data_IF_781084564323
#
_entry.id   IF_781084564323
#
_cell.length_a   1.000
_cell.length_b   1.000
_cell.length_c   1.000
_cell.angle_alpha   90.00
_cell.angle_beta   90.00
_cell.angle_gamma   90.00
#
_symmetry.space_group_name_H-M   'P 1'
#
loop_
_entity.id
_entity.type
_entity.pdbx_description
1 polymer ?
#
# COMPACT_ATOMS: atom_id res chain seq x y z
N UNK A 1 18.87 68.52 42.78
CA UNK A 1 19.43 67.60 42.10
C UNK A 1 19.49 66.21 42.49
N UNK A 2 18.04 65.17 42.12
CA UNK A 2 18.25 63.79 42.80
C UNK A 2 18.23 62.97 41.54
N UNK A 3 19.01 62.18 40.67
CA UNK A 3 18.77 61.42 40.11
C UNK A 3 17.81 60.00 40.39
N UNK A 4 16.90 59.96 40.04
CA UNK A 4 15.96 58.75 40.69
C UNK A 4 15.36 58.11 38.80
N UNK A 5 16.63 57.66 37.76
CA UNK A 5 16.42 57.04 37.12
C UNK A 5 17.46 55.97 36.67
N UNK A 6 17.24 54.94 37.34
CA UNK A 6 17.50 53.42 36.28
C UNK A 6 16.62 52.87 36.63
N UNK A 7 15.69 52.06 37.54
CA UNK A 7 15.01 51.12 37.71
C UNK A 7 13.90 50.67 36.42
N UNK A 8 13.18 51.94 35.91
CA UNK A 8 11.99 52.07 35.55
C UNK A 8 12.99 51.41 33.98
N UNK A 9 13.98 51.64 33.51
CA UNK A 9 14.46 51.47 32.26
C UNK A 9 15.19 49.55 32.35
N UNK A 10 15.33 49.20 33.61
CA UNK A 10 15.92 47.84 33.32
C UNK A 10 15.00 47.22 33.49
N UNK A 11 13.53 47.51 34.26
CA UNK A 11 12.41 46.23 34.14
C UNK A 11 12.07 46.22 33.13
N UNK A 12 11.94 47.19 31.85
CA UNK A 12 11.16 46.93 30.73
C UNK A 12 12.10 46.12 29.85
N UNK A 13 13.95 46.61 29.91
CA UNK A 13 14.26 45.95 29.36
C UNK A 13 14.45 44.29 29.45
N UNK A 14 14.27 43.85 30.91
CA UNK A 14 13.80 42.39 31.34
C UNK A 14 12.65 41.76 30.70
N UNK A 15 11.42 42.69 30.43
CA UNK A 15 10.71 42.40 30.33
C UNK A 15 10.71 41.84 28.43
N UNK A 16 10.93 42.90 28.08
CA UNK A 16 11.54 42.72 26.23
C UNK A 16 12.38 41.72 25.87
N UNK A 17 13.03 41.40 27.20
CA UNK A 17 13.98 40.28 26.39
C UNK A 17 13.21 38.75 26.84
N UNK A 18 12.67 38.53 28.01
CA UNK A 18 11.82 37.40 28.77
C UNK A 18 10.57 37.45 27.27
N UNK A 19 10.34 38.26 26.76
CA UNK A 19 9.19 37.97 25.74
C UNK A 19 9.90 37.38 24.48
N UNK A 20 11.20 38.29 24.35
CA UNK A 20 11.81 37.42 22.71
C UNK A 20 12.26 36.08 23.01
N UNK A 21 12.90 35.93 23.95
CA UNK A 21 13.03 34.47 24.70
C UNK A 21 11.45 33.37 24.07
N UNK A 22 10.97 33.93 25.13
CA UNK A 22 9.36 33.39 24.65
C UNK A 22 8.80 32.69 23.38
N UNK A 23 9.08 34.08 22.02
CA UNK A 23 8.91 34.05 20.92
C UNK A 23 9.71 32.93 20.30
N UNK A 24 11.14 33.28 20.66
CA UNK A 24 11.96 32.11 20.27
C UNK A 24 12.00 30.74 20.41
N UNK A 25 11.09 30.61 21.76
CA UNK A 25 11.25 29.28 22.31
C UNK A 25 9.38 28.83 21.40
N UNK A 26 8.76 29.38 21.01
CA UNK A 26 7.32 28.95 20.21
C UNK A 26 8.15 28.89 18.73
N UNK A 27 9.29 29.13 18.26
CA UNK A 27 9.60 28.71 17.10
C UNK A 27 10.51 27.50 16.93
N UNK A 28 11.05 27.07 17.98
CA UNK A 28 11.52 25.82 18.37
C UNK A 28 10.68 24.53 18.21
N UNK A 29 9.55 24.75 18.63
CA UNK A 29 8.46 24.14 18.30
C UNK A 29 7.67 23.62 17.70
N UNK A 30 7.78 24.75 16.36
CA UNK A 30 7.19 24.84 15.00
C UNK A 30 8.03 23.78 14.11
N UNK A 31 7.43 22.18 14.04
CA UNK A 31 7.24 21.12 13.25
C UNK A 31 8.73 20.52 13.04
N UNK A 32 8.89 19.57 13.67
CA UNK A 32 9.57 18.52 13.55
C UNK A 32 8.52 17.68 12.99
N UNK A 33 7.35 17.93 11.66
CA UNK A 33 7.15 16.91 10.50
C UNK A 33 7.90 15.64 10.61
N UNK A 34 7.45 14.37 10.59
CA UNK A 34 8.17 13.59 10.16
C UNK A 34 8.04 13.65 8.50
N UNK A 35 9.49 13.26 8.40
CA UNK A 35 9.89 12.92 6.27
C UNK A 35 9.95 11.70 6.47
N UNK A 36 8.85 11.73 5.32
CA UNK A 36 8.65 10.07 5.29
C UNK A 36 9.21 10.00 3.38
N UNK A 37 9.64 9.22 3.14
CA UNK A 37 10.18 9.29 1.90
C UNK A 37 9.54 8.09 1.52
N UNK A 38 8.75 8.41 0.46
CA UNK A 38 7.56 7.24 -0.35
C UNK A 38 8.33 6.75 -1.41
N UNK A 39 8.84 5.32 -0.70
CA UNK A 39 9.90 4.36 -2.14
C UNK A 39 8.81 3.76 -2.82
N UNK A 40 7.46 3.30 -2.54
CA UNK A 40 6.00 2.91 -3.44
C UNK A 40 5.06 3.48 -3.70
N UNK A 41 4.47 3.83 -4.48
CA UNK A 41 3.46 4.70 -4.24
C UNK A 41 1.94 4.12 -5.81
N UNK A 42 0.88 3.41 -5.70
CA UNK A 42 0.66 2.76 -6.46
C UNK A 42 -1.37 3.20 -6.49
N UNK A 43 -1.76 3.53 -7.74
CA UNK A 43 -3.54 3.44 -7.50
C UNK A 43 -3.79 2.73 -8.09
N UNK A 44 -5.30 2.38 -7.88
CA UNK A 44 -6.53 1.52 -8.54
C UNK A 44 -7.50 2.35 -8.63
N UNK A 45 -8.16 2.35 -9.63
CA UNK A 45 -9.55 3.34 -9.89
C UNK A 45 -10.83 1.96 -9.03
N UNK A 46 -11.79 2.77 -8.83
CA UNK A 46 -12.89 2.15 -7.90
C UNK A 46 -14.07 2.30 -9.33
N UNK A 47 -14.34 1.17 -10.20
CA UNK A 47 -15.38 1.23 -10.91
C UNK A 47 -16.83 2.16 -10.46
N UNK A 48 -17.10 3.24 -11.59
CA UNK A 48 -18.56 3.82 -11.24
C UNK A 48 -18.80 4.96 -9.87
N UNK A 49 -17.74 5.04 -9.66
CA UNK A 49 -17.00 6.12 -8.36
C UNK A 49 -16.37 7.23 -9.02
N UNK A 50 -15.89 8.50 -7.81
CA UNK A 50 -14.95 9.13 -7.89
C UNK A 50 -13.67 8.51 -7.16
N UNK A 51 -13.96 7.76 -6.50
CA UNK A 51 -12.87 6.98 -5.80
C UNK A 51 -11.72 6.10 -6.16
N UNK A 52 -10.36 6.44 -5.46
CA UNK A 52 -9.65 5.60 -5.77
C UNK A 52 -8.87 4.89 -4.65
N UNK A 53 -8.16 3.93 -4.41
CA UNK A 53 -7.60 3.06 -3.82
C UNK A 53 -5.90 3.72 -3.85
N UNK A 54 -5.02 4.28 -2.84
CA UNK A 54 -3.41 4.04 -2.79
C UNK A 54 -3.20 2.71 -2.08
N UNK A 55 -2.14 2.50 -3.05
CA UNK A 55 -1.26 1.31 -2.29
C UNK A 55 0.19 1.87 -1.79
N UNK A 56 0.63 2.29 -0.96
CA UNK A 56 1.94 3.02 -0.53
C UNK A 56 2.51 2.42 0.50
N UNK A 57 3.85 2.11 0.19
CA UNK A 57 5.17 2.14 1.02
C UNK A 57 6.18 3.77 1.79
N UNK A 58 6.50 3.57 2.83
CA UNK A 58 7.21 4.34 2.96
C UNK A 58 8.02 4.35 4.57
N UNK A 59 9.24 5.21 4.09
CA UNK A 59 10.23 4.80 4.90
C UNK A 59 10.63 6.29 5.81
N UNK A 60 10.99 6.37 7.30
CA UNK A 60 10.70 7.42 7.92
C UNK A 60 12.25 7.49 8.85
N UNK A 61 13.31 8.54 8.47
CA UNK A 61 14.63 8.33 9.18
C UNK A 61 15.59 6.87 9.00
N UNK A 62 15.85 6.88 10.34
CA UNK A 62 16.88 5.35 10.04
C UNK A 62 15.83 4.35 10.36
N UNK A 63 14.85 4.34 11.03
CA UNK A 63 14.07 2.56 11.39
C UNK A 63 12.44 2.46 11.29
N UNK A 64 11.74 3.97 11.08
CA UNK A 64 10.12 3.71 10.64
C UNK A 64 9.93 3.35 9.65
N UNK A 65 9.02 2.49 9.55
CA UNK A 65 8.83 1.99 8.14
C UNK A 65 7.25 2.16 7.77
N UNK A 66 6.38 2.75 7.17
CA UNK A 66 4.80 2.56 7.02
C UNK A 66 4.56 2.10 5.67
N UNK A 67 4.01 1.11 5.73
CA UNK A 67 3.00 0.81 4.35
C UNK A 67 1.24 0.63 4.83
N UNK A 68 0.65 0.69 3.64
CA UNK A 68 -1.04 0.50 3.85
C UNK A 68 -1.47 0.58 2.01
N UNK A 69 -3.18 0.99 2.57
CA UNK A 69 -4.06 0.60 1.43
C UNK A 69 -4.88 2.13 2.15
N UNK A 70 -5.17 3.12 1.24
CA UNK A 70 -5.99 4.04 1.61
C UNK A 70 -6.87 4.55 0.55
N UNK A 71 -8.05 4.86 1.28
CA UNK A 71 -9.08 5.35 -0.02
C UNK A 71 -9.46 7.00 0.02
N UNK A 72 -8.99 7.49 -1.42
CA UNK A 72 -9.37 8.97 -1.47
C UNK A 72 -10.32 9.33 -2.33
N UNK A 73 -10.91 10.51 -2.61
CA UNK A 73 -11.56 11.06 -4.13
C UNK A 73 -10.23 11.16 -4.93
N UNK A 74 -10.69 10.77 -5.92
CA UNK A 74 -9.93 11.05 -7.06
C UNK A 74 -9.21 12.47 -7.30
N UNK A 75 -9.52 13.29 -6.90
CA UNK A 75 -9.60 14.98 -6.84
C UNK A 75 -8.75 15.31 -5.98
N UNK A 76 -8.19 14.42 -4.58
CA UNK A 76 -7.98 14.72 -3.58
C UNK A 76 -6.49 14.09 -3.69
N UNK A 77 -5.46 14.40 -3.18
CA UNK A 77 -3.64 14.77 -3.53
C UNK A 77 -3.54 13.47 -2.11
N UNK A 78 -2.59 12.23 -2.15
CA UNK A 78 -2.09 11.85 -1.37
C UNK A 78 -1.26 12.27 -0.82
N UNK A 79 -1.44 12.20 0.97
CA UNK A 79 -0.39 12.86 1.88
C UNK A 79 -0.11 11.86 2.89
N UNK A 80 0.92 11.29 3.01
CA UNK A 80 0.87 10.24 3.85
C UNK A 80 0.70 10.37 5.43
N UNK A 81 0.65 11.65 5.61
CA UNK A 81 0.78 12.38 7.15
C UNK A 81 -1.11 12.44 7.73
N UNK A 82 -1.78 12.52 6.51
CA UNK A 82 -3.19 12.74 6.42
C UNK A 82 -3.83 11.61 5.99
N UNK A 83 -3.62 10.77 5.86
CA UNK A 83 -4.20 9.61 5.40
C UNK A 83 -4.66 8.78 6.59
N UNK A 84 -5.74 7.62 6.20
CA UNK A 84 -6.50 7.06 7.29
C UNK A 84 -5.94 5.56 6.73
N UNK A 85 -5.40 4.61 7.18
CA UNK A 85 -5.07 3.02 6.37
C UNK A 85 -6.08 2.15 6.56
N UNK A 86 -6.40 1.62 6.04
CA UNK A 86 -7.86 0.38 5.83
C UNK A 86 -7.33 -0.51 6.13
N UNK A 87 -7.84 -1.12 7.06
CA UNK A 87 -7.47 -2.16 8.37
C UNK A 87 -7.34 -3.59 7.36
N UNK A 88 -6.80 -3.91 6.24
CA UNK A 88 -6.38 -4.74 5.44
C UNK A 88 -4.93 -4.29 4.03
N UNK A 89 -4.66 -5.86 4.11
CA UNK A 89 -3.34 -5.49 3.16
C UNK A 89 -3.39 -6.17 1.93
N UNK A 90 -4.89 -6.80 1.76
CA UNK A 90 -5.13 -7.30 0.11
C UNK A 90 -6.46 -7.21 0.01
N UNK A 91 -6.74 -7.04 -1.10
CA UNK A 91 -7.99 -6.87 -2.26
C UNK A 91 -8.29 -9.03 -2.15
N UNK A 92 -9.93 -8.89 -1.58
CA UNK A 92 -10.55 -10.20 -2.06
C UNK A 92 -10.55 -10.14 -3.36
N UNK A 93 -11.71 -9.59 -3.78
CA UNK A 93 -12.05 -8.83 -5.03
C UNK A 93 -11.81 -7.81 -5.50
N UNK A 94 -12.18 -7.36 -6.83
CA UNK A 94 -12.05 -6.24 -7.22
C UNK A 94 -13.52 -5.06 -6.70
N UNK A 95 -12.52 -4.07 -5.94
CA UNK A 95 -13.64 -3.05 -5.25
C UNK A 95 -14.37 -2.49 -6.10
N UNK A 96 -16.01 -2.33 -5.10
CA UNK A 96 -17.06 -1.34 -6.30
C UNK A 96 -17.35 -0.46 -4.98
N UNK A 97 -18.27 0.18 -5.94
CA UNK A 97 -19.04 1.48 -5.44
C UNK A 97 -19.73 1.25 -3.79
N UNK A 98 -19.97 -0.05 -3.63
CA UNK A 98 -20.88 -0.40 -2.18
C UNK A 98 -19.95 -1.38 -1.37
N UNK A 99 -19.02 -1.86 -1.93
CA UNK A 99 -18.52 -2.92 -0.68
C UNK A 99 -16.75 -2.59 -1.67
N UNK A 100 -15.94 -2.84 -0.35
CA UNK A 100 -14.23 -2.89 -0.82
C UNK A 100 -13.98 -4.45 0.16
N UNK A 101 -13.80 -5.64 -0.14
CA UNK A 101 -13.89 -6.80 0.53
C UNK A 101 -11.99 -6.91 0.71
N UNK A 102 -11.80 -7.33 1.78
CA UNK A 102 -10.32 -7.08 2.11
C UNK A 102 -10.18 -8.11 2.80
N UNK A 103 -8.23 -8.41 3.04
CA UNK A 103 -8.03 -9.71 4.13
C UNK A 103 -7.06 -8.81 4.55
N UNK A 104 -6.81 -9.17 5.91
CA UNK A 104 -5.74 -9.21 6.83
C UNK A 104 -4.95 -10.03 7.52
N UNK A 105 -3.79 -10.33 7.57
CA UNK A 105 -3.20 -11.09 9.00
C UNK A 105 -3.29 -10.57 10.60
N UNK A 106 -3.44 -11.02 11.17
CA UNK A 106 -3.13 -10.94 12.70
C UNK A 106 -1.49 -10.95 13.07
N UNK A 107 -0.96 -10.25 12.53
CA UNK A 107 0.24 -10.28 13.76
C UNK A 107 0.46 -9.99 14.97
N UNK A 108 -0.47 -9.83 15.95
CA UNK A 108 -0.64 -10.12 17.33
C UNK A 108 -0.71 -11.85 17.34
N UNK A 109 -0.50 -12.68 16.91
CA UNK A 109 -0.65 -14.08 17.17
C UNK A 109 0.25 -14.75 17.08
N UNK A 110 1.81 -13.78 16.44
CA UNK A 110 3.31 -14.67 16.20
C UNK A 110 3.75 -15.75 16.91
N UNK A 111 2.98 -15.47 18.35
CA UNK A 111 4.27 -16.55 19.04
C UNK A 111 2.67 -17.09 19.90
N UNK A 112 1.50 -17.08 19.57
CA UNK A 112 0.45 -17.04 20.68
C UNK A 112 -0.17 -18.76 21.09
N UNK A 113 -0.44 -18.96 19.30
CA UNK A 113 -0.85 -20.58 18.93
C UNK A 113 0.27 -21.34 18.19
N UNK A 114 0.22 -22.85 18.60
CA UNK A 114 0.70 -23.85 17.89
C UNK A 114 0.34 -24.00 16.89
N UNK A 115 -1.54 -24.57 16.28
CA UNK A 115 -2.07 -24.30 15.92
C UNK A 115 -2.42 -23.86 14.14
N UNK A 116 -2.25 -24.41 13.34
CA UNK A 116 -2.51 -23.88 12.55
C UNK A 116 -4.10 -23.09 11.99
N UNK A 117 -4.36 -22.25 11.98
CA UNK A 117 -5.54 -21.72 11.33
C UNK A 117 -5.87 -21.44 10.26
N UNK A 118 -6.52 -21.56 9.19
CA UNK A 118 -6.26 -21.08 7.75
C UNK A 118 -7.41 -20.87 7.20
N UNK A 119 -8.40 -20.80 7.93
CA UNK A 119 -9.88 -19.99 7.53
C UNK A 119 -9.67 -18.34 8.58
N UNK A 120 -10.91 -17.43 8.60
CA UNK A 120 -10.60 -16.51 8.99
C UNK A 120 -11.22 -16.48 10.59
N UNK A 121 -10.66 -15.99 11.37
CA UNK A 121 -10.25 -15.85 12.77
C UNK A 121 -11.64 -14.80 13.13
N UNK A 122 -11.56 -13.62 12.72
CA UNK A 122 -12.53 -12.30 12.83
C UNK A 122 -12.81 -12.08 11.67
N UNK A 123 -14.12 -11.34 11.45
CA UNK A 123 -14.22 -10.50 10.14
C UNK A 123 -14.79 -9.25 10.47
N UNK A 124 -14.20 -8.24 10.25
CA UNK A 124 -14.89 -6.46 10.39
C UNK A 124 -15.30 -6.10 9.90
N UNK A 125 -16.37 -5.03 9.61
CA UNK A 125 -16.96 -3.93 9.04
C UNK A 125 -16.82 -2.63 9.95
N UNK A 126 -16.70 -2.03 8.86
CA UNK A 126 -16.16 -0.70 8.90
C UNK A 126 -17.57 -0.05 8.03
N UNK A 127 -16.99 1.31 7.27
CA UNK A 127 -17.06 2.31 7.00
C UNK A 127 -16.32 3.71 7.02
N UNK A 128 -15.42 3.23 5.88
CA UNK A 128 -14.49 4.59 5.50
C UNK A 128 -14.60 4.93 4.60
N UNK A 129 -14.16 6.67 3.78
CA UNK A 129 -14.73 7.20 2.51
C UNK A 129 -15.73 7.16 2.29
N UNK A 130 -17.20 6.93 2.73
CA UNK A 130 -18.42 6.35 2.47
C UNK A 130 -18.45 5.25 1.70
N UNK A 131 -17.49 4.42 1.58
CA UNK A 131 -17.79 2.74 0.85
C UNK A 131 -17.98 2.34 2.70
N UNK A 132 -18.58 0.74 2.11
CA UNK A 132 -18.79 -0.27 3.03
C UNK A 132 -17.06 -1.18 3.12
N UNK A 133 -16.39 -1.13 4.06
CA UNK A 133 -15.16 -2.04 4.35
C UNK A 133 -15.27 -3.72 4.94
N UNK A 134 -15.67 -4.75 3.94
CA UNK A 134 -15.40 -5.94 5.43
C UNK A 134 -14.09 -6.11 5.22
N UNK A 135 -13.51 -6.71 6.01
CA UNK A 135 -12.07 -7.25 6.11
C UNK A 135 -12.17 -8.27 6.92
N UNK A 136 -11.55 -9.74 5.93
CA UNK A 136 -11.55 -11.19 6.86
C UNK A 136 -10.10 -11.18 7.04
N UNK A 137 -10.07 -11.51 8.72
CA UNK A 137 -8.75 -10.82 9.71
C UNK A 137 -8.22 -12.92 9.57
N UNK A 138 -6.88 -13.43 9.39
CA UNK A 138 -6.60 -14.54 9.30
C UNK A 138 -5.68 -14.46 10.43
N UNK A 139 -5.71 -16.14 11.04
CA UNK A 139 -4.32 -16.04 11.98
C UNK A 139 -2.74 -15.67 10.98
N UNK A 140 -2.11 -15.19 11.53
CA UNK A 140 -0.61 -15.11 11.18
C UNK A 140 -0.07 -16.41 10.25
N UNK A 141 0.13 -17.82 11.05
CA UNK A 141 0.86 -18.83 10.92
C UNK A 141 -0.06 -19.40 9.97
N UNK A 142 -1.40 -19.36 10.10
CA UNK A 142 -2.29 -20.34 8.73
C UNK A 142 -2.24 -19.51 7.42
N UNK A 143 -1.78 -18.27 7.63
CA UNK A 143 -2.01 -16.77 6.34
C UNK A 143 -0.77 -17.17 5.52
N UNK A 144 0.66 -17.44 6.48
CA UNK A 144 2.05 -17.27 5.84
C UNK A 144 2.51 -18.70 5.54
N UNK A 145 2.01 -19.84 6.16
CA UNK A 145 2.87 -21.31 6.16
C UNK A 145 1.94 -21.79 5.00
N UNK A 146 0.59 -21.45 4.37
CA UNK A 146 0.06 -22.41 3.73
C UNK A 146 0.25 -22.25 1.90
N UNK A 147 0.94 -23.09 1.57
CA UNK A 147 1.04 -23.08 -0.22
C UNK A 147 1.41 -21.99 -0.52
N UNK A 148 2.50 -21.73 0.45
CA UNK A 148 3.33 -20.06 0.07
C UNK A 148 4.13 -20.27 -0.95
N UNK A 149 4.69 -19.72 -2.12
CA UNK A 149 5.68 -19.80 -3.21
C UNK A 149 5.96 -18.47 -3.99
N UNK A 150 7.19 -18.27 -4.53
CA UNK A 150 7.71 -17.74 -5.68
C UNK A 150 7.87 -18.11 -6.96
N UNK A 151 6.48 -17.26 -7.74
CA UNK A 151 7.32 -17.39 -9.65
C UNK A 151 7.78 -16.55 -9.82
N UNK A 152 8.64 -16.39 -10.89
CA UNK A 152 9.53 -15.07 -11.81
C UNK A 152 9.40 -15.67 -12.80
N UNK A 153 9.02 -15.42 -13.73
CA UNK A 153 8.75 -15.58 -15.18
C UNK A 153 9.01 -14.27 -16.35
N UNK A 154 9.46 -14.52 -17.92
CA UNK A 154 9.20 -13.62 -18.40
C UNK A 154 8.31 -14.26 -20.05
N UNK A 155 7.03 -13.15 -19.41
CA UNK A 155 6.07 -13.55 -20.42
C UNK A 155 5.93 -13.28 -22.16
N UNK A 156 5.21 -13.50 -23.03
CA UNK A 156 5.62 -12.91 -24.40
C UNK A 156 4.26 -12.05 -24.69
N UNK A 157 3.18 -12.55 -24.21
CA UNK A 157 2.10 -11.67 -24.56
C UNK A 157 0.78 -11.79 -23.28
N UNK A 158 0.32 -11.04 -23.08
CA UNK A 158 -1.05 -10.98 -22.01
C UNK A 158 -2.44 -10.75 -22.17
N UNK A 159 -3.36 -11.00 -22.05
CA UNK A 159 -5.00 -10.74 -22.37
C UNK A 159 -5.52 -10.38 -21.06
N UNK A 160 -6.31 -9.45 -21.64
CA UNK A 160 -7.18 -8.98 -20.05
C UNK A 160 -8.59 -9.21 -20.51
N UNK A 161 -8.85 -9.55 -19.37
CA UNK A 161 -10.58 -9.06 -19.27
C UNK A 161 -10.97 -8.71 -17.99
N UNK A 162 -12.31 -8.19 -17.81
CA UNK A 162 -13.22 -7.06 -17.21
C UNK A 162 -12.77 -7.73 -15.32
N UNK A 163 -12.36 -8.98 -15.09
CA UNK A 163 -12.15 -9.75 -14.10
C UNK A 163 -11.19 -10.49 -14.04
N UNK A 164 -10.22 -10.59 -14.95
CA UNK A 164 -9.22 -11.72 -15.06
C UNK A 164 -8.17 -11.10 -15.85
N UNK A 165 -6.92 -11.44 -15.90
CA UNK A 165 -5.40 -11.31 -16.46
C UNK A 165 -4.83 -12.62 -16.73
N UNK A 166 -4.32 -13.01 -18.05
CA UNK A 166 -3.44 -13.87 -18.65
C UNK A 166 -2.16 -13.80 -18.75
N UNK A 167 -1.30 -14.44 -18.82
CA UNK A 167 0.15 -14.54 -19.17
C UNK A 167 0.05 -15.60 -20.07
N UNK A 168 1.07 -15.41 -21.17
CA UNK A 168 0.85 -16.54 -22.04
C UNK A 168 3.09 -16.34 -22.29
N UNK A 169 2.79 -17.65 -22.66
CA UNK A 169 4.14 -18.71 -23.29
C UNK A 169 5.35 -17.69 -21.81
N UNK A 170 5.39 -18.49 -21.21
CA UNK A 170 5.92 -18.06 -19.95
C UNK A 170 7.80 -18.68 -19.62
N UNK A 171 8.48 -18.14 -19.38
CA UNK A 171 10.45 -18.47 -19.32
C UNK A 171 10.24 -18.21 -18.14
N UNK A 172 11.26 -19.47 -17.25
CA UNK A 172 11.19 -19.20 -16.34
C UNK A 172 12.56 -18.22 -16.22
N UNK A 173 12.85 -17.40 -15.41
CA UNK A 173 13.94 -16.51 -15.48
C UNK A 173 15.30 -17.12 -14.08
N UNK A 174 15.04 -17.21 -13.17
CA UNK A 174 15.72 -17.70 -11.71
C UNK A 174 15.45 -19.19 -11.27
N UNK A 175 14.57 -19.89 -11.66
CA UNK A 175 14.57 -21.08 -11.31
C UNK A 175 15.74 -21.93 -12.89
N UNK A 176 16.99 -22.14 -12.21
CA UNK A 176 18.19 -23.29 -12.87
C UNK A 176 17.37 -24.18 -13.79
N UNK A 177 15.86 -23.93 -14.03
CA UNK A 177 15.41 -25.62 -14.68
C UNK A 177 14.22 -24.69 -15.61
N UNK A 178 14.23 -25.30 -16.55
CA UNK A 178 13.37 -24.87 -17.81
C UNK A 178 11.72 -25.04 -17.63
N UNK A 179 10.94 -25.04 -16.66
CA UNK A 179 9.76 -25.27 -16.66
C UNK A 179 8.98 -23.82 -17.27
N UNK A 180 8.92 -24.04 -18.47
CA UNK A 180 7.64 -23.32 -19.51
C UNK A 180 6.51 -23.56 -19.15
N UNK A 181 5.74 -22.27 -18.52
CA UNK A 181 4.57 -22.47 -18.72
C UNK A 181 4.10 -21.73 -19.62
N UNK A 182 2.84 -22.47 -20.37
CA UNK A 182 1.98 -22.25 -21.59
C UNK A 182 1.01 -20.74 -21.23
N UNK A 183 0.32 -20.67 -19.69
CA UNK A 183 -0.48 -20.02 -19.17
C UNK A 183 -0.26 -19.85 -18.06
N UNK A 184 -0.66 -18.14 -16.83
CA UNK A 184 -0.75 -18.09 -16.28
C UNK A 184 -2.19 -17.66 -16.35
N UNK A 185 -2.98 -17.91 -15.23
CA UNK A 185 -4.49 -16.80 -15.22
C UNK A 185 -4.61 -16.55 -13.68
N UNK A 186 -5.03 -15.24 -13.39
CA UNK A 186 -5.09 -14.27 -11.95
C UNK A 186 -6.76 -13.69 -11.85
N UNK A 187 -7.26 -13.66 -10.89
CA UNK A 187 -8.10 -12.82 -10.88
C UNK A 187 -7.23 -11.14 -10.35
N UNK A 188 -8.00 -9.82 -11.04
CA UNK A 188 -7.61 -8.56 -11.26
C UNK A 188 -7.86 -8.11 -9.44
N UNK A 189 -7.01 -8.45 -8.40
CA UNK A 189 -7.09 -7.94 -7.43
C UNK A 189 -6.10 -7.08 -7.06
N UNK A 190 -5.06 -8.11 -6.61
CA UNK A 190 -3.91 -7.59 -5.64
C UNK A 190 -2.98 -7.80 -7.02
N UNK A 191 -2.62 -7.11 -8.14
CA UNK A 191 -1.76 -7.07 -9.13
C UNK A 191 -0.94 -5.61 -9.18
N UNK A 192 0.34 -5.60 -9.15
CA UNK A 192 0.87 -4.32 -8.77
C UNK A 192 1.42 -4.00 -10.32
N UNK A 193 1.61 -3.36 -10.91
CA UNK A 193 2.70 -2.56 -12.50
C UNK A 193 3.44 -1.68 -12.23
N UNK A 194 4.50 -2.10 -12.18
CA UNK A 194 5.75 -1.73 -11.73
C UNK A 194 6.42 -0.99 -13.56
N UNK A 195 6.82 0.43 -13.30
CA UNK A 195 7.12 0.99 -14.68
C UNK A 195 8.35 2.15 -14.54
N UNK A 196 8.75 1.74 -15.91
CA UNK A 196 10.16 2.26 -16.37
C UNK A 196 9.92 4.10 -16.30
N UNK A 197 10.54 5.15 -16.18
CA UNK A 197 10.66 6.29 -16.45
C UNK A 197 9.95 7.17 -17.87
N UNK A 198 10.10 5.75 -18.87
CA UNK A 198 8.92 5.84 -20.07
C UNK A 198 7.95 5.60 -20.14
N UNK A 199 7.23 5.23 -18.75
CA UNK A 199 6.00 4.60 -18.63
C UNK A 199 5.54 2.96 -19.27
N UNK A 200 6.99 2.11 -19.24
CA UNK A 200 6.45 1.12 -20.26
C UNK A 200 6.58 -0.20 -19.02
N UNK A 201 5.92 -1.01 -18.41
CA UNK A 201 5.90 -2.18 -17.97
C UNK A 201 6.93 -2.32 -17.43
N UNK A 202 7.90 -2.27 -16.43
CA UNK A 202 9.27 -3.03 -16.44
C UNK A 202 8.95 -4.98 -15.17
N UNK A 203 7.93 -4.37 -14.33
CA UNK A 203 7.52 -5.92 -13.75
C UNK A 203 5.44 -5.45 -13.25
N UNK A 204 5.49 -6.76 -13.61
CA UNK A 204 4.36 -7.05 -12.95
C UNK A 204 4.10 -8.16 -11.71
N UNK A 205 3.82 -7.66 -10.54
CA UNK A 205 3.99 -8.34 -9.13
C UNK A 205 2.26 -8.73 -8.44
N UNK A 206 2.18 -10.24 -8.24
CA UNK A 206 0.59 -10.61 -8.48
C UNK A 206 0.77 -11.53 -7.12
N UNK A 207 -0.15 -10.98 -5.78
CA UNK A 207 -0.12 -11.69 -4.84
C UNK A 207 -1.33 -12.91 -5.05
N UNK A 208 -1.16 -13.85 -5.62
CA UNK A 208 -2.23 -14.85 -5.69
C UNK A 208 -2.71 -15.55 -4.64
N UNK A 209 -3.84 -14.65 -3.73
CA UNK A 209 -4.20 -15.52 -2.50
C UNK A 209 -5.42 -16.17 -2.88
N UNK A 210 -5.80 -17.50 -2.74
CA UNK A 210 -6.64 -18.49 -3.54
C UNK A 210 -7.27 -18.78 -2.34
N UNK A 211 -8.53 -18.54 -1.64
CA UNK A 211 -9.56 -19.10 -0.77
C UNK A 211 -10.40 -20.20 -1.40
N UNK A 212 -11.13 -21.35 -0.27
CA UNK A 212 -11.94 -22.29 -0.56
C UNK A 212 -13.24 -21.20 -0.65
N UNK A 213 -14.18 -22.03 -1.20
CA UNK A 213 -15.93 -21.98 -0.89
C UNK A 213 -16.26 -21.63 0.54
N UNK A 214 -15.33 -22.18 1.54
CA UNK A 214 -15.34 -22.02 2.76
C UNK A 214 -14.48 -20.98 3.47
N UNK A 215 -13.99 -19.73 2.92
CA UNK A 215 -12.98 -18.84 2.69
C UNK A 215 -11.70 -19.53 3.37
N UNK A 216 -11.06 -20.90 3.46
CA UNK A 216 -9.94 -21.56 3.85
C UNK A 216 -8.57 -21.09 2.91
N UNK A 217 -7.81 -20.98 3.32
CA UNK A 217 -6.73 -20.18 2.33
C UNK A 217 -6.24 -21.88 1.72
N UNK A 218 -6.48 -21.31 0.49
CA UNK A 218 -5.78 -22.81 -0.44
C UNK A 218 -4.14 -22.56 -1.09
N UNK A 219 -3.63 -21.36 -1.04
CA UNK A 219 -2.85 -21.00 -1.85
C UNK A 219 -2.05 -19.43 -1.53
N UNK A 220 -0.99 -19.13 -1.54
CA UNK A 220 -0.55 -17.61 -1.26
C UNK A 220 0.92 -17.35 -1.79
N UNK A 221 0.42 -17.34 -3.34
CA UNK A 221 1.80 -17.37 -4.46
C UNK A 221 2.04 -16.19 -5.02
N UNK A 222 3.54 -15.85 -4.89
CA UNK A 222 3.67 -14.15 -5.38
C UNK A 222 4.36 -14.51 -7.01
N UNK A 223 3.88 -13.86 -7.62
CA UNK A 223 4.52 -13.83 -8.88
C UNK A 223 4.91 -12.26 -9.52
N UNK A 224 6.34 -12.80 -9.68
CA UNK A 224 6.96 -11.40 -10.52
C UNK A 224 7.15 -11.49 -11.76
N UNK A 225 6.13 -11.02 -12.71
CA UNK A 225 6.22 -10.99 -14.50
C UNK A 225 6.86 -10.02 -15.15
N UNK A 226 8.00 -10.06 -15.58
CA UNK A 226 8.55 -9.52 -16.84
C UNK A 226 8.37 -9.74 -18.16
N UNK A 227 7.56 -8.52 -18.92
CA UNK A 227 7.76 -8.76 -20.39
C UNK A 227 8.54 -8.75 -21.41
N UNK A 228 8.56 -9.49 -22.17
CA UNK A 228 9.92 -10.23 -23.22
C UNK A 228 10.02 -9.19 -23.95
N UNK A 229 9.06 -8.13 -24.36
CA UNK A 229 8.75 -7.11 -25.09
C UNK A 229 8.66 -5.93 -24.45
N UNK A 230 9.07 -4.66 -25.47
CA UNK A 230 7.81 -3.33 -24.25
C UNK A 230 6.85 -3.53 -24.29
N UNK A 231 5.71 -3.07 -23.47
CA UNK A 231 4.75 -2.84 -23.29
C UNK A 231 4.37 -1.68 -22.58
N UNK A 232 3.45 -0.95 -23.07
CA UNK A 232 2.96 0.77 -22.31
C UNK A 232 2.05 0.31 -21.18
N UNK A 233 2.50 0.84 -19.97
CA UNK A 233 1.51 0.81 -18.72
C UNK A 233 0.20 0.68 -19.11
N UNK A 234 -0.36 1.70 -20.46
CA UNK A 234 -1.31 2.32 -20.77
C UNK A 234 -2.27 1.11 -21.49
N UNK A 235 -1.92 0.00 -21.86
CA UNK A 235 -1.90 -1.24 -22.79
C UNK A 235 -3.35 -2.10 -21.57
N UNK A 236 -2.85 -1.70 -20.06
CA UNK A 236 -3.62 -2.49 -18.93
C UNK A 236 -4.76 -1.39 -18.59
N UNK A 237 -5.98 -2.29 -18.39
CA UNK A 237 -6.65 -0.79 -17.85
C UNK A 237 -6.44 -0.70 -16.21
N UNK A 238 -7.16 0.80 -15.78
CA UNK A 238 -6.84 0.98 -14.59
C UNK A 238 -7.90 0.79 -13.20
N UNK A 239 -8.60 -0.74 -13.59
CA UNK A 239 -9.79 -1.34 -12.83
C UNK A 239 -9.03 -2.67 -12.41
N UNK A 240 -8.54 -2.93 -11.54
CA UNK A 240 -8.29 -4.31 -10.22
C UNK A 240 -7.08 -4.40 -10.24
N UNK A 241 -6.40 -3.57 -11.20
CA UNK A 241 -4.83 -2.96 -11.13
C UNK A 241 -4.41 -2.13 -10.47
N UNK A 242 -3.32 -2.32 -9.54
CA UNK A 242 -2.83 -0.99 -8.91
C UNK A 242 -1.01 -0.75 -10.05
N UNK A 243 -1.62 0.58 -10.38
CA UNK A 243 0.14 1.47 -11.69
C UNK A 243 0.73 2.36 -10.54
N UNK A 244 1.68 2.20 -10.36
CA UNK A 244 2.78 3.03 -10.24
C UNK A 244 2.69 3.93 -10.56
N UNK A 245 2.56 5.27 -9.73
CA UNK A 245 2.55 6.67 -10.01
C UNK A 245 3.85 7.16 -10.03
N UNK A 246 3.87 8.64 -10.87
CA UNK A 246 5.27 9.08 -10.97
C UNK A 246 5.46 9.76 -9.57
N UNK A 247 6.61 9.34 -9.00
CA UNK A 247 7.20 10.34 -7.17
C UNK A 247 7.17 11.57 -7.74
N UNK A 248 6.06 12.59 -7.33
CA UNK A 248 6.36 13.59 -7.14
C UNK A 248 7.96 14.29 -6.60
N UNK A 249 8.91 14.33 -6.71
CA UNK A 249 9.66 14.69 -5.75
C UNK A 249 9.70 16.34 -5.57
#
# INVERSE_FOLDING_TARGET
MGETTPTIVKEKQMIKTKVVIYILFLFTTLSCTPSWDLSELYVLKIENTSKVIYKYDAWGGRDSHIFGIVILDSTETFDINNVETLPFSLLETIPTKELVLGIESDNSDYTKTKNEIHKPIKVTIDNQGGLKIKTKIFQYKGYSNRSGGLGRYVFEKFKETHDSIFFYNLDDVESMKPEHLDTLKFKKTNITIKKTEQNNVLQVDIQDLKLSQNDEILSNITYFLKPKKTISINAFTNIGIFKELNRIK
#
